data_IF_471731957607
#
_entry.id   IF_471731957607
#
_cell.length_a   1.000
_cell.length_b   1.000
_cell.length_c   1.000
_cell.angle_alpha   90.00
_cell.angle_beta   90.00
_cell.angle_gamma   90.00
#
_symmetry.space_group_name_H-M   'P 1'
#
loop_
_entity.id
_entity.type
_entity.pdbx_description
1 polymer ?
#
# COMPACT_ATOMS: atom_id res chain seq x y z
N UNK A 1 -3.77 -14.78 -72.52
CA UNK A 1 -3.63 -14.46 -71.42
C UNK A 1 -4.61 -15.66 -69.99
N UNK A 2 -3.06 -15.37 -69.08
CA UNK A 2 -3.19 -16.78 -68.31
C UNK A 2 -3.75 -16.38 -66.75
N UNK A 3 -5.46 -16.84 -66.69
CA UNK A 3 -5.01 -16.46 -65.49
C UNK A 3 -5.44 -17.91 -64.08
N UNK A 4 -4.80 -17.84 -63.70
CA UNK A 4 -4.14 -18.73 -62.06
C UNK A 4 -5.63 -18.33 -61.32
N UNK A 5 -6.53 -19.28 -61.25
CA UNK A 5 -7.08 -19.78 -59.76
C UNK A 5 -6.51 -19.85 -58.67
N UNK A 6 -5.23 -19.49 -57.53
CA UNK A 6 -4.93 -19.78 -56.79
C UNK A 6 -6.05 -19.95 -55.38
N UNK A 7 -6.19 -21.35 -55.25
CA UNK A 7 -6.75 -22.16 -53.90
C UNK A 7 -6.29 -21.28 -53.00
N UNK A 8 -6.80 -20.33 -52.18
CA UNK A 8 -6.24 -19.65 -51.02
C UNK A 8 -6.96 -20.38 -50.10
N UNK A 9 -6.58 -21.04 -49.07
CA UNK A 9 -6.91 -21.74 -47.99
C UNK A 9 -6.65 -20.95 -46.70
N UNK A 10 -7.75 -20.05 -46.26
CA UNK A 10 -7.58 -19.54 -45.20
C UNK A 10 -7.90 -20.30 -44.12
N UNK A 11 -6.98 -20.34 -43.46
CA UNK A 11 -6.26 -20.57 -42.05
C UNK A 11 -6.73 -19.95 -40.75
N UNK A 12 -7.94 -19.93 -40.42
CA UNK A 12 -8.44 -18.66 -38.75
C UNK A 12 -7.56 -19.65 -37.84
N UNK A 13 -6.78 -18.95 -37.42
CA UNK A 13 -6.36 -19.36 -36.35
C UNK A 13 -6.70 -18.47 -35.01
N UNK A 14 -7.52 -19.21 -34.46
CA UNK A 14 -8.23 -18.89 -33.25
C UNK A 14 -7.82 -18.77 -32.10
N UNK A 15 -7.05 -17.43 -31.69
CA UNK A 15 -6.33 -17.48 -30.38
C UNK A 15 -7.36 -17.61 -29.31
N UNK A 16 -7.47 -18.34 -28.94
CA UNK A 16 -8.10 -18.64 -27.28
C UNK A 16 -7.58 -17.64 -26.81
N UNK A 17 -8.44 -16.00 -26.17
CA UNK A 17 -7.78 -15.80 -24.91
C UNK A 17 -7.98 -16.67 -23.63
N UNK A 18 -7.66 -17.02 -23.15
CA UNK A 18 -8.03 -17.61 -21.62
C UNK A 18 -8.12 -16.37 -20.30
N UNK A 19 -9.55 -15.85 -20.40
CA UNK A 19 -9.75 -15.34 -19.16
C UNK A 19 -9.54 -15.66 -17.90
N UNK A 20 -8.68 -15.59 -17.35
CA UNK A 20 -8.43 -15.52 -16.04
C UNK A 20 -9.52 -15.00 -15.03
N UNK A 21 -9.85 -15.34 -13.88
CA UNK A 21 -10.98 -14.71 -13.25
C UNK A 21 -10.12 -13.16 -13.09
N UNK A 22 -11.11 -12.34 -12.86
CA UNK A 22 -10.51 -10.91 -12.83
C UNK A 22 -11.00 -10.72 -11.14
N UNK A 23 -10.30 -10.71 -10.24
CA UNK A 23 -10.77 -10.67 -8.72
C UNK A 23 -10.94 -9.01 -8.45
N UNK A 24 -11.59 -8.61 -8.12
CA UNK A 24 -11.46 -6.88 -7.69
C UNK A 24 -10.60 -6.90 -6.42
N UNK A 25 -9.57 -5.82 -7.08
CA UNK A 25 -8.32 -4.95 -6.16
C UNK A 25 -8.71 -5.17 -4.72
N UNK A 26 -8.27 -5.29 -3.80
CA UNK A 26 -8.22 -5.18 -2.47
C UNK A 26 -7.82 -3.64 -2.13
N UNK A 27 -8.89 -2.61 -1.63
CA UNK A 27 -8.19 -1.21 -1.36
C UNK A 27 -7.30 -1.87 0.15
N UNK A 28 -6.38 -0.45 0.06
CA UNK A 28 -5.57 -0.39 1.77
C UNK A 28 -5.69 0.91 1.77
N UNK A 29 -5.89 1.73 2.70
CA UNK A 29 -5.82 3.22 2.73
C UNK A 29 -4.72 3.54 3.39
N UNK A 30 -4.13 4.79 3.40
CA UNK A 30 -3.31 4.96 3.89
C UNK A 30 -3.25 6.68 3.93
N UNK A 31 -3.16 7.09 5.31
CA UNK A 31 -3.72 8.52 5.84
C UNK A 31 -2.50 9.20 6.15
N UNK A 32 -2.16 10.44 5.53
CA UNK A 32 -0.99 11.18 5.66
C UNK A 32 -1.28 12.61 5.82
N UNK A 33 -0.70 13.27 6.18
CA UNK A 33 -0.34 15.19 6.70
C UNK A 33 -0.87 15.76 5.24
N UNK A 34 -1.87 16.55 5.04
CA UNK A 34 -1.70 17.35 3.54
C UNK A 34 -0.59 18.41 3.51
N UNK A 35 -0.04 18.43 2.34
CA UNK A 35 1.34 19.38 2.19
C UNK A 35 1.59 19.36 0.60
N UNK A 36 1.01 20.62 0.09
CA UNK A 36 0.47 21.28 -1.15
C UNK A 36 1.99 20.80 -2.14
N UNK A 37 2.79 21.05 -1.59
CA UNK A 37 4.35 20.42 -2.46
C UNK A 37 4.58 18.73 -2.42
N UNK A 38 4.14 18.11 -1.26
CA UNK A 38 4.63 16.58 -1.11
C UNK A 38 3.86 16.27 -1.51
N UNK A 39 2.42 15.79 -1.53
CA UNK A 39 1.62 15.65 -1.96
C UNK A 39 1.29 15.12 -3.41
N UNK A 40 1.58 15.84 -4.24
CA UNK A 40 1.76 15.65 -5.80
C UNK A 40 2.73 14.84 -6.00
N UNK A 41 3.76 14.66 -5.47
CA UNK A 41 4.90 14.20 -5.68
C UNK A 41 4.82 12.30 -4.92
N UNK A 42 3.82 11.99 -3.78
CA UNK A 42 3.58 10.94 -3.32
C UNK A 42 2.66 10.34 -3.85
N UNK A 43 1.84 11.33 -4.38
CA UNK A 43 0.68 10.04 -5.72
C UNK A 43 1.77 9.67 -6.78
N UNK A 44 2.36 10.69 -7.45
CA UNK A 44 2.98 10.18 -8.56
C UNK A 44 4.01 9.16 -8.02
N UNK A 45 4.71 9.29 -7.36
CA UNK A 45 6.31 8.66 -7.03
C UNK A 45 5.97 7.14 -6.51
N UNK A 46 4.90 7.74 -5.43
CA UNK A 46 4.48 6.23 -4.43
C UNK A 46 3.13 5.74 -5.03
N UNK A 47 2.20 6.11 -4.84
CA UNK A 47 0.64 5.30 -5.33
C UNK A 47 0.32 4.86 -6.45
N UNK A 48 1.11 5.77 -7.59
CA UNK A 48 0.48 5.65 -9.17
C UNK A 48 1.58 4.45 -9.24
N UNK A 49 3.12 4.32 -9.05
CA UNK A 49 3.96 3.51 -9.01
C UNK A 49 3.51 2.16 -8.51
N UNK A 50 2.94 2.18 -7.06
CA UNK A 50 2.90 1.10 -6.82
C UNK A 50 2.06 0.13 -7.16
N UNK A 51 0.77 1.02 -7.56
CA UNK A 51 -0.14 0.13 -8.43
C UNK A 51 -0.15 0.03 -9.48
N UNK A 52 0.40 0.81 -10.11
CA UNK A 52 1.31 -0.18 -11.52
C UNK A 52 1.96 -1.05 -11.68
N UNK A 53 2.25 -1.25 -10.61
CA UNK A 53 3.38 -2.49 -10.04
C UNK A 53 2.86 -3.86 -10.17
N UNK A 54 1.46 -3.80 -9.75
CA UNK A 54 0.70 -4.97 -9.36
C UNK A 54 -0.75 -4.88 -9.95
N UNK A 55 -1.53 -5.83 -9.70
CA UNK A 55 -2.84 -5.94 -9.93
C UNK A 55 -3.96 -6.36 -8.62
N UNK A 56 -3.44 -6.89 -7.74
CA UNK A 56 -3.72 -6.99 -6.78
C UNK A 56 -4.39 -6.07 -5.37
N UNK A 57 -3.40 -5.14 -5.36
CA UNK A 57 -3.84 -3.74 -4.38
C UNK A 57 -4.10 -2.69 -4.83
N UNK A 58 -4.90 -2.13 -4.37
CA UNK A 58 -5.42 -0.34 -4.82
C UNK A 58 -4.68 0.64 -3.68
N UNK A 59 -3.62 0.93 -3.55
CA UNK A 59 -2.88 2.16 -2.53
C UNK A 59 -3.83 3.16 -2.49
N UNK A 60 -4.96 3.81 -1.94
CA UNK A 60 -5.39 4.50 -1.74
C UNK A 60 -4.45 5.67 -0.39
N UNK A 61 -3.68 6.94 -1.03
CA UNK A 61 -3.66 7.97 -0.07
C UNK A 61 -4.35 8.88 0.59
N UNK A 62 -4.86 9.29 1.37
CA UNK A 62 -5.23 10.23 1.83
C UNK A 62 -4.94 11.48 2.71
N UNK A 63 -4.53 12.41 2.18
CA UNK A 63 -3.90 13.68 2.51
C UNK A 63 -4.76 14.65 3.46
N UNK A 64 -4.71 14.23 4.36
CA UNK A 64 -5.69 14.90 5.54
C UNK A 64 -4.95 16.04 6.00
N UNK A 65 -6.02 17.82 6.49
CA UNK A 65 -5.40 18.79 7.18
C UNK A 65 -5.64 18.18 8.72
N UNK A 66 -5.14 18.71 9.54
CA UNK A 66 -4.58 18.53 10.89
C UNK A 66 -4.89 17.18 11.24
N UNK A 67 -4.36 15.88 10.76
CA UNK A 67 -4.62 14.36 10.60
C UNK A 67 -4.15 14.06 12.15
N UNK A 68 -3.40 14.53 13.19
CA UNK A 68 -3.31 13.75 14.39
C UNK A 68 -4.97 13.97 14.92
N UNK A 69 -5.36 15.37 15.00
CA UNK A 69 -7.03 15.63 15.89
C UNK A 69 -8.16 14.51 14.50
N UNK A 70 -7.76 14.35 13.64
CA UNK A 70 -9.07 13.48 12.79
C UNK A 70 -8.61 12.14 12.96
N UNK A 71 -7.33 11.61 12.68
CA UNK A 71 -7.00 10.70 12.69
C UNK A 71 -7.04 9.81 14.51
N UNK A 72 -6.62 10.83 15.48
CA UNK A 72 -7.53 10.16 16.70
C UNK A 72 -8.64 9.97 17.07
N UNK A 73 -9.59 10.67 16.46
CA UNK A 73 -10.78 10.41 16.52
C UNK A 73 -11.73 9.64 15.93
N UNK A 74 -11.45 9.09 14.52
CA UNK A 74 -10.79 7.60 13.43
C UNK A 74 -10.62 6.67 14.35
N UNK A 75 -9.95 6.54 14.75
CA UNK A 75 -9.09 5.28 15.57
C UNK A 75 -9.85 4.65 16.53
N UNK A 76 -10.52 6.07 17.05
CA UNK A 76 -11.17 5.69 18.39
C UNK A 76 -12.57 5.13 18.00
N UNK A 77 -13.18 5.64 16.62
CA UNK A 77 -14.50 5.14 16.60
C UNK A 77 -14.27 3.99 16.20
N UNK A 78 -13.14 2.99 15.33
CA UNK A 78 -12.99 1.86 14.84
C UNK A 78 -13.02 2.39 13.41
N UNK A 79 -12.84 3.52 12.93
CA UNK A 79 -13.33 3.93 11.44
C UNK A 79 -11.50 4.17 10.91
N UNK A 80 -10.37 4.19 11.70
CA UNK A 80 -9.22 4.63 11.12
C UNK A 80 -8.87 3.62 9.98
N UNK A 81 -7.50 4.25 9.16
CA UNK A 81 -7.28 3.58 8.25
C UNK A 81 -6.46 2.74 8.19
N UNK A 82 -6.12 1.64 7.28
CA UNK A 82 -4.99 0.80 7.14
C UNK A 82 -3.56 0.70 7.37
N UNK A 83 -2.81 2.49 7.17
CA UNK A 83 -1.76 2.70 7.80
C UNK A 83 -1.83 3.86 8.10
N UNK A 84 -1.13 4.12 9.81
CA UNK A 84 -1.41 5.42 9.71
C UNK A 84 -0.36 6.02 10.06
N UNK A 85 0.11 7.50 9.58
CA UNK A 85 0.87 8.39 9.68
C UNK A 85 0.46 8.92 11.19
N UNK A 86 2.16 8.74 11.63
CA UNK A 86 1.99 9.75 13.30
C UNK A 86 3.13 11.08 13.19
N UNK A 87 3.23 11.96 13.84
CA UNK A 87 4.66 13.01 13.66
C UNK A 87 5.78 12.28 14.32
N UNK A 88 5.31 11.00 15.04
CA UNK A 88 6.57 10.36 15.66
C UNK A 88 6.31 8.99 16.50
N UNK A 89 7.33 8.67 17.09
CA UNK A 89 6.92 7.18 17.85
C UNK A 89 5.99 6.86 19.47
N UNK A 90 6.43 8.08 19.59
CA UNK A 90 5.61 8.95 20.74
C UNK A 90 3.91 8.74 20.69
N UNK A 91 3.52 8.99 19.60
CA UNK A 91 2.09 8.86 19.06
C UNK A 91 1.78 7.62 18.79
N UNK A 92 2.88 7.00 18.52
CA UNK A 92 2.32 5.40 18.12
C UNK A 92 2.54 4.64 19.11
N UNK A 93 3.50 4.90 20.17
CA UNK A 93 2.99 4.02 21.68
C UNK A 93 1.51 4.59 22.28
N UNK A 94 0.94 5.50 22.11
CA UNK A 94 -0.29 5.90 22.55
C UNK A 94 -1.72 5.52 21.79
N UNK A 95 -1.07 4.64 20.38
CA UNK A 95 -2.28 4.16 20.00
C UNK A 95 -1.85 2.78 20.07
N UNK A 96 -0.78 2.36 20.45
CA UNK A 96 0.10 0.52 21.04
C UNK A 96 -0.50 0.60 22.35
N UNK A 97 -0.76 1.25 23.52
CA UNK A 97 -1.27 0.90 24.50
C UNK A 97 -2.65 1.16 24.53
N UNK A 98 -3.56 1.51 23.73
CA UNK A 98 -4.75 1.84 23.63
C UNK A 98 -5.32 0.75 22.97
N UNK A 99 -4.31 -0.63 22.23
CA UNK A 99 -4.79 -1.65 21.36
C UNK A 99 -4.65 -1.43 19.76
N UNK A 100 -4.99 -0.08 19.75
CA UNK A 100 -5.43 0.23 18.36
C UNK A 100 -4.41 -0.17 16.56
N UNK A 101 -2.80 -0.83 17.18
CA UNK A 101 -2.71 -0.58 16.71
C UNK A 101 -2.17 -2.72 16.24
N UNK A 102 -2.15 -3.13 15.09
CA UNK A 102 -1.66 -4.17 14.96
C UNK A 102 -0.31 -4.67 14.87
N UNK A 103 0.91 -5.57 15.69
CA UNK A 103 2.25 -5.66 15.71
C UNK A 103 2.37 -6.04 14.11
N UNK A 104 3.38 -5.76 13.88
CA UNK A 104 3.96 -5.48 12.40
C UNK A 104 5.29 -7.09 12.47
N UNK A 105 5.45 -7.40 13.50
CA UNK A 105 6.96 -8.24 14.21
C UNK A 105 6.82 -9.60 13.36
N UNK A 106 5.61 -10.04 13.10
CA UNK A 106 5.74 -11.54 12.32
C UNK A 106 6.10 -11.08 10.79
N UNK A 107 5.94 -9.72 10.20
CA UNK A 107 6.17 -9.42 8.94
C UNK A 107 7.96 -8.41 8.63
N UNK A 108 7.98 -7.91 10.19
CA UNK A 108 9.89 -7.73 10.13
C UNK A 108 10.42 -8.95 10.09
N UNK A 109 10.33 -9.62 10.79
CA UNK A 109 10.90 -10.92 10.99
C UNK A 109 11.12 -11.50 9.42
N UNK A 110 9.66 -11.81 8.86
CA UNK A 110 9.99 -12.27 7.47
C UNK A 110 10.40 -11.29 6.52
N UNK A 111 10.62 -10.56 6.49
CA UNK A 111 11.10 -9.78 5.45
C UNK A 111 12.74 -8.59 6.35
N UNK A 112 13.06 -9.25 6.70
CA UNK A 112 14.72 -8.64 7.51
C UNK A 112 14.48 -6.97 8.04
N UNK A 113 13.35 -6.50 8.32
CA UNK A 113 13.24 -5.19 8.38
C UNK A 113 14.65 -4.71 9.36
N UNK A 114 14.59 -5.27 10.48
CA UNK A 114 15.97 -4.96 11.66
C UNK A 114 17.10 -4.88 11.20
N UNK A 115 16.99 -5.13 9.60
CA UNK A 115 18.56 -5.47 8.97
C UNK A 115 18.57 -4.43 8.39
N UNK A 116 17.91 -3.89 7.42
CA UNK A 116 17.80 -2.98 6.17
C UNK A 116 17.36 -1.69 6.87
N UNK A 117 17.18 -1.69 8.34
CA UNK A 117 16.81 0.08 8.72
C UNK A 117 18.52 0.09 9.97
N UNK A 118 18.12 1.09 10.20
CA UNK A 118 19.40 1.72 11.15
C UNK A 118 19.07 1.34 12.62
N UNK A 119 19.64 1.18 13.30
CA UNK A 119 19.66 -0.02 14.44
C UNK A 119 18.64 1.32 15.37
N UNK A 120 18.73 2.35 15.17
CA UNK A 120 18.22 3.63 16.03
C UNK A 120 16.33 3.49 15.33
N UNK A 121 16.61 3.65 14.11
CA UNK A 121 15.57 3.58 13.40
C UNK A 121 14.35 2.36 13.74
N UNK A 122 14.88 1.35 13.77
CA UNK A 122 14.33 0.37 13.96
C UNK A 122 13.77 0.05 15.24
N UNK A 123 14.61 0.65 16.14
CA UNK A 123 14.16 0.26 17.82
C UNK A 123 13.14 1.71 18.10
N UNK A 124 13.24 2.62 17.64
CA UNK A 124 12.33 4.00 17.61
C UNK A 124 10.90 3.15 17.52
N UNK A 125 10.55 2.26 16.64
CA UNK A 125 9.17 1.41 16.33
C UNK A 125 8.77 0.49 17.49
N UNK A 126 9.34 0.15 18.28
CA UNK A 126 9.57 -1.15 18.95
C UNK A 126 9.39 -1.14 20.09
N UNK A 127 8.08 -1.96 20.43
CA UNK A 127 7.29 -1.46 22.22
C UNK A 127 6.97 -2.77 22.61
N UNK A 128 7.45 -3.23 23.63
CA UNK A 128 7.00 -4.32 24.47
C UNK A 128 7.58 -5.56 23.82
N UNK A 129 8.55 -5.10 23.12
CA UNK A 129 9.27 -6.41 22.50
C UNK A 129 9.17 -6.80 21.13
N UNK A 130 7.91 -5.78 20.38
CA UNK A 130 7.27 -6.54 19.06
C UNK A 130 7.75 -4.84 18.65
N UNK A 131 7.10 -5.20 16.89
CA UNK A 131 7.69 -4.01 15.97
C UNK A 131 6.06 -3.25 15.75
N UNK A 132 6.07 -2.01 15.65
CA UNK A 132 5.25 -1.63 15.82
C UNK A 132 4.64 -0.54 14.82
N UNK A 133 6.12 0.33 14.56
CA UNK A 133 5.97 1.16 13.34
C UNK A 133 7.23 1.21 12.72
N UNK A 134 7.82 1.61 11.60
CA UNK A 134 8.35 1.87 10.31
C UNK A 134 8.59 3.06 10.68
N UNK A 135 10.08 4.06 10.93
CA UNK A 135 10.72 5.67 10.95
C UNK A 135 10.08 5.97 9.39
#
# INVERSE_FOLDING_TARGET
MINKIYKSLSLILSIAFISGPIYAKSTVTWWAEANADRDPVFQAKLVDVFNASQNEIELVMEFKEALNDVLRTAMIAGEGPDIVETPGPSYVKEYQEAGLLSSMESYSKQYGWEELLLPWSYSAGVFDGEFYSAP
#
